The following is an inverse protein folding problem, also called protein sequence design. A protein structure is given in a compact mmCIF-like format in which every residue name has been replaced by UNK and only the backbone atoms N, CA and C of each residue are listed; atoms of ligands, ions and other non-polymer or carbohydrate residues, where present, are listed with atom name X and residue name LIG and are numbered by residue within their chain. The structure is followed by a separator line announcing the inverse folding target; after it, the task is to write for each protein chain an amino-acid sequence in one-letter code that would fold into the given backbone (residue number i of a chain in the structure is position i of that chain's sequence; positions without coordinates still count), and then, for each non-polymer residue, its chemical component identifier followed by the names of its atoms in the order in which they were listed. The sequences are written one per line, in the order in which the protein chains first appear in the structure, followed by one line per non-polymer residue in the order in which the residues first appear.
data_IF_614227741067
#
_entry.id   IF_614227741067
#
_cell.length_a   1.000
_cell.length_b   1.000
_cell.length_c   1.000
_cell.angle_alpha   90.00
_cell.angle_beta   90.00
_cell.angle_gamma   90.00
#
_symmetry.space_group_name_H-M   'P 1'
#
loop_
_entity.id
_entity.type
_entity.pdbx_description
1 polymer ?
#
# COMPACT_ATOMS: atom_id res chain seq x y z
N UNK A 1 -2.07 9.20 -8.87
CA UNK A 1 -1.69 8.18 -8.99
C UNK A 1 -0.48 8.07 -8.27
N UNK A 2 1.05 8.47 -8.45
CA UNK A 2 2.38 8.77 -7.85
C UNK A 2 2.19 8.93 -6.77
N UNK A 3 1.45 10.07 -6.02
CA UNK A 3 1.22 10.96 -5.19
C UNK A 3 0.24 10.33 -4.19
N UNK A 4 -0.25 9.27 -4.67
CA UNK A 4 -1.42 8.41 -3.91
C UNK A 4 -0.40 7.11 -3.80
N UNK A 5 0.45 6.50 -4.83
CA UNK A 5 1.38 5.03 -4.52
C UNK A 5 2.43 5.99 -2.90
N UNK A 6 2.60 7.04 -3.43
CA UNK A 6 3.80 7.67 -2.12
C UNK A 6 3.13 7.44 -0.96
N UNK A 7 1.94 8.40 -0.70
CA UNK A 7 1.03 7.86 0.64
C UNK A 7 0.72 6.55 1.05
N UNK A 8 0.55 5.68 0.21
CA UNK A 8 -0.14 4.60 0.68
C UNK A 8 1.31 3.95 1.41
N UNK A 9 2.58 3.93 0.56
CA UNK A 9 3.49 3.10 1.18
C UNK A 9 4.21 4.18 2.17
N UNK A 10 3.95 5.19 2.56
CA UNK A 10 4.27 5.65 3.85
C UNK A 10 3.26 5.09 5.06
N UNK A 11 2.02 4.59 4.77
CA UNK A 11 0.79 4.24 5.75
C UNK A 11 1.29 3.45 5.90
N UNK A 12 1.73 1.91 5.47
CA UNK A 12 1.87 0.94 5.52
C UNK A 12 3.55 0.47 5.45
N UNK A 13 3.58 1.11 4.97
CA UNK A 13 5.67 0.50 4.30
C UNK A 13 6.51 0.89 5.86
N UNK A 14 7.89 1.35 5.40
CA UNK A 14 8.78 1.72 5.81
C UNK A 14 9.51 3.21 4.96
N UNK A 15 10.38 3.94 6.10
CA UNK A 15 10.50 5.10 5.33
C UNK A 15 11.46 5.19 4.46
N UNK A 16 12.82 3.82 4.48
CA UNK A 16 13.34 3.53 3.32
C UNK A 16 13.03 3.42 2.06
N UNK A 17 11.78 2.78 1.76
CA UNK A 17 11.06 3.79 0.37
C UNK A 17 11.66 4.94 -0.09
N UNK A 18 11.71 5.77 0.66
CA UNK A 18 11.90 7.32 0.30
C UNK A 18 13.46 7.45 -0.13
N UNK A 19 14.72 6.96 0.58
CA UNK A 19 15.94 7.05 0.79
C UNK A 19 16.31 6.00 -0.22
N UNK A 20 15.91 5.05 -0.47
CA UNK A 20 16.49 4.02 -1.53
C UNK A 20 16.16 3.52 -2.74
N UNK A 21 15.15 4.16 -2.85
CA UNK A 21 14.49 3.95 -4.24
C UNK A 21 15.26 4.74 -5.13
N UNK A 22 15.24 3.89 -6.24
CA UNK A 22 16.36 4.36 -7.78
C UNK A 22 15.80 5.21 -8.35
N UNK A 23 14.97 4.38 -8.61
CA UNK A 23 13.84 4.33 -10.30
C UNK A 23 12.05 4.22 -9.88
N UNK A 24 11.55 4.29 -10.82
CA UNK A 24 10.53 4.16 -10.97
C UNK A 24 9.71 3.71 -12.43
N UNK A 25 9.04 2.36 -12.27
CA UNK A 25 8.94 2.15 -13.79
C UNK A 25 7.54 1.91 -13.46
N UNK A 26 6.35 2.55 -15.02
CA UNK A 26 5.28 2.67 -14.68
C UNK A 26 5.04 1.39 -16.00
N UNK A 27 4.61 0.26 -15.66
CA UNK A 27 3.49 -0.29 -16.72
C UNK A 27 1.98 -0.85 -16.80
N UNK A 28 1.37 -0.54 -17.94
CA UNK A 28 -0.19 -0.50 -18.21
C UNK A 28 -0.05 -2.14 -18.72
N UNK A 29 -1.14 -2.54 -18.27
CA UNK A 29 -1.19 -3.78 -18.14
C UNK A 29 -2.85 -4.60 -18.25
N UNK A 30 -3.04 -5.03 -18.98
CA UNK A 30 -4.84 -5.82 -19.32
C UNK A 30 -4.90 -7.13 -18.16
N UNK A 31 -5.46 -7.35 -17.98
CA UNK A 31 -5.79 -8.44 -16.83
C UNK A 31 -6.77 -9.73 -17.47
N UNK A 32 -5.39 -10.74 -18.15
CA UNK A 32 -5.95 -11.65 -18.63
C UNK A 32 -7.23 -12.56 -18.46
N UNK A 33 -7.36 -12.64 -17.14
CA UNK A 33 -8.16 -13.58 -16.55
C UNK A 33 -8.85 -13.52 -15.29
N UNK A 34 -9.81 -14.03 -15.03
CA UNK A 34 -10.62 -13.60 -13.52
C UNK A 34 -11.84 -12.61 -13.76
N UNK A 35 -12.23 -12.37 -12.92
CA UNK A 35 -13.67 -11.25 -12.62
C UNK A 35 -13.39 -10.09 -13.30
N UNK A 36 -12.26 -10.21 -13.01
CA UNK A 36 -11.41 -8.62 -13.87
C UNK A 36 -11.20 -8.55 -15.76
N UNK A 37 -10.97 -9.94 -15.92
CA UNK A 37 -10.55 -10.05 -17.09
C UNK A 37 -10.50 -8.72 -18.13
N UNK A 38 -9.84 -8.04 -19.04
CA UNK A 38 -10.29 -7.18 -19.61
C UNK A 38 -10.11 -5.87 -19.15
N UNK A 39 -9.98 -5.82 -18.26
CA UNK A 39 -10.09 -4.55 -17.64
C UNK A 39 -8.57 -4.00 -17.33
N UNK A 40 -8.18 -2.91 -17.47
CA UNK A 40 -6.75 -2.61 -17.48
C UNK A 40 -6.42 -2.34 -15.86
N UNK A 41 -4.72 -1.83 -15.67
CA UNK A 41 -4.50 -1.75 -14.63
C UNK A 41 -2.87 -1.28 -14.75
N UNK A 42 -2.82 -0.47 -13.89
CA UNK A 42 -1.13 0.62 -13.95
C UNK A 42 -0.12 -0.18 -12.57
N UNK A 43 0.57 -0.79 -13.07
CA UNK A 43 1.27 -1.24 -12.57
C UNK A 43 3.23 -0.63 -11.94
N UNK A 44 3.39 0.46 -10.52
CA UNK A 44 4.36 1.01 -10.56
C UNK A 44 5.46 0.28 -9.82
N UNK A 45 6.35 -0.20 -10.08
CA UNK A 45 7.86 -1.14 -9.83
C UNK A 45 8.56 0.15 -9.32
N UNK A 46 8.54 0.77 -7.97
CA UNK A 46 9.94 1.42 -7.33
C UNK A 46 11.22 0.19 -7.36
N UNK A 47 11.92 0.67 -7.90
CA UNK A 47 13.41 -0.04 -7.97
C UNK A 47 14.44 0.72 -6.87
N UNK A 48 15.60 -0.45 -6.70
CA UNK A 48 16.22 -0.29 -5.57
C UNK A 48 17.16 -0.96 -5.95
N UNK A 49 18.86 -0.72 -6.00
CA UNK A 49 19.79 -1.01 -6.12
C UNK A 49 20.46 -2.58 -5.18
N UNK A 50 19.91 -3.60 -5.96
CA UNK A 50 20.11 -4.89 -6.20
C UNK A 50 21.58 -5.15 -5.59
N UNK A 51 22.56 -4.44 -5.66
CA UNK A 51 23.89 -4.88 -5.57
C UNK A 51 24.08 -4.21 -3.96
N UNK A 52 23.67 -3.76 -3.23
CA UNK A 52 23.96 -3.53 -2.14
C UNK A 52 23.50 -4.41 -1.17
N UNK A 53 22.18 -4.61 -1.31
CA UNK A 53 20.99 -5.46 -0.41
C UNK A 53 20.26 -6.62 -1.17
N UNK A 54 20.13 -7.78 -1.22
CA UNK A 54 19.00 -8.68 -1.82
C UNK A 54 17.41 -8.43 -0.53
N UNK A 55 15.93 -8.22 -1.24
CA UNK A 55 15.21 -8.42 -0.72
C UNK A 55 14.48 -9.72 -0.87
N UNK A 56 13.58 -10.38 -0.67
CA UNK A 56 12.49 -11.55 -1.05
C UNK A 56 12.36 -11.30 -2.72
N UNK A 57 11.80 -10.19 -2.58
CA UNK A 57 11.64 -9.66 -4.42
C UNK A 57 12.55 -8.42 -4.89
N UNK A 58 12.95 -8.92 -6.29
CA UNK A 58 13.52 -7.77 -7.25
C UNK A 58 12.84 -6.63 -7.11
N UNK A 59 12.13 -5.65 -6.08
CA UNK A 59 12.01 -4.42 -6.06
C UNK A 59 11.00 -4.00 -4.72
N UNK A 60 11.39 -2.95 -4.61
CA UNK A 60 11.40 -2.50 -3.08
C UNK A 60 10.09 -2.39 -3.11
N UNK A 61 8.76 -1.76 -3.72
CA UNK A 61 7.42 -1.45 -3.53
C UNK A 61 7.28 -2.09 -5.19
N UNK A 62 5.90 -2.55 -5.04
CA UNK A 62 5.23 -2.57 -6.39
C UNK A 62 3.42 -2.18 -5.47
N UNK A 63 2.69 -1.46 -6.31
CA UNK A 63 1.45 -0.57 -6.16
C UNK A 63 0.59 -1.18 -7.38
N UNK A 64 -0.27 -1.55 -7.28
CA UNK A 64 -0.79 -1.94 -8.81
C UNK A 64 -2.55 -0.65 -8.45
N UNK A 65 -3.16 0.03 -9.64
CA UNK A 65 -3.89 0.84 -9.70
C UNK A 65 -4.45 0.20 -11.04
N UNK A 66 -6.59 0.23 -10.61
CA UNK A 66 -6.95 0.37 -11.44
C UNK A 66 -6.93 1.11 -12.43
N UNK A 67 -6.92 1.01 -13.74
CA UNK A 67 -6.86 2.54 -14.90
C UNK A 67 -8.19 3.10 -14.76
N UNK A 68 -9.27 2.75 -14.42
CA UNK A 68 -10.50 3.16 -14.65
C UNK A 68 -10.76 3.88 -13.95
N UNK A 69 -10.77 3.36 -12.41
CA UNK A 69 -11.21 4.36 -11.04
C UNK A 69 -10.05 4.81 -10.69
N UNK A 70 -8.58 4.25 -10.55
CA UNK A 70 -7.41 5.43 -9.88
C UNK A 70 -7.29 4.93 -8.67
N UNK A 71 -8.37 3.65 -8.17
CA UNK A 71 -7.86 2.72 -7.28
C UNK A 71 -7.13 1.79 -6.59
N UNK A 72 -6.55 1.80 -5.62
CA UNK A 72 -5.31 1.30 -5.23
C UNK A 72 -5.86 -0.27 -4.77
N UNK A 73 -5.65 -1.46 -5.69
CA UNK A 73 -5.70 -2.76 -5.24
C UNK A 73 -5.48 -3.66 -4.52
N UNK A 74 -3.64 -2.96 -4.91
CA UNK A 74 -2.75 -4.11 -4.34
C UNK A 74 -1.22 -3.48 -4.05
N UNK A 75 -0.62 -3.76 -3.16
CA UNK A 75 0.71 -3.32 -2.50
C UNK A 75 1.83 -4.01 -2.43
N UNK A 76 3.08 -4.29 -2.62
CA UNK A 76 3.85 -5.55 -2.38
C UNK A 76 4.80 -5.18 -2.02
N UNK A 77 5.65 -5.03 -0.72
CA UNK A 77 7.08 -4.57 -0.46
C UNK A 77 7.90 -5.67 -0.82
N UNK A 78 9.17 -5.05 -0.84
CA UNK A 78 10.18 -6.20 -1.13
C UNK A 78 10.77 -6.67 -0.45
N UNK A 79 10.57 -7.05 1.33
CA UNK A 79 10.84 -7.98 2.15
C UNK A 79 9.41 -9.16 2.35
N UNK A 80 8.93 -9.30 1.36
CA UNK A 80 7.87 -10.38 0.96
C UNK A 80 6.54 -10.48 1.53
N UNK A 81 6.51 -8.63 1.97
CA UNK A 81 5.11 -8.69 2.59
C UNK A 81 4.18 -7.82 1.57
N UNK A 82 2.99 -8.33 1.62
CA UNK A 82 2.06 -7.55 0.83
C UNK A 82 0.08 -7.42 1.40
N UNK A 83 -0.59 -6.72 1.08
CA UNK A 83 -1.59 -6.01 1.41
C UNK A 83 -2.63 -5.67 0.12
N UNK A 84 -3.65 -6.27 0.02
CA UNK A 84 -4.82 -6.07 -0.85
C UNK A 84 -5.76 -5.10 -0.19
N UNK A 85 -6.57 -4.57 -0.96
CA UNK A 85 -7.34 -3.27 -0.49
C UNK A 85 -7.92 -3.61 0.43
N UNK A 86 -8.79 -4.60 0.73
CA UNK A 86 -9.56 -5.21 1.54
C UNK A 86 -8.76 -4.38 3.16
N UNK A 87 -7.70 -5.90 3.11
CA UNK A 87 -6.65 -5.47 4.25
C UNK A 87 -6.29 -4.48 4.76
N UNK A 88 -5.79 -3.00 3.92
CA UNK A 88 -5.54 -1.88 4.38
C UNK A 88 -6.54 -1.15 4.46
N UNK A 89 -8.02 -1.51 4.26
CA UNK A 89 -8.97 -0.87 4.75
C UNK A 89 -9.53 -1.07 5.95
N UNK A 90 -9.50 -2.73 6.18
CA UNK A 90 -9.41 -3.15 7.79
C UNK A 90 -8.41 -2.81 9.07
N UNK A 91 -7.46 -2.60 8.46
CA UNK A 91 -6.06 -1.81 9.38
C UNK A 91 -6.60 -0.55 9.77
N UNK A 92 -6.67 0.72 8.66
CA UNK A 92 -7.42 1.95 8.92
C UNK A 92 -8.62 2.09 9.68
N UNK A 93 -9.82 1.05 9.36
CA UNK A 93 -10.56 0.82 10.45
C UNK A 93 -10.28 0.66 12.21
N UNK A 94 -9.55 -0.82 12.15
CA UNK A 94 -9.18 -0.83 13.41
C UNK A 94 -8.18 0.25 13.93
N UNK A 95 -7.39 1.07 12.99
CA UNK A 95 -6.95 2.44 14.17
C UNK A 95 -7.68 3.63 14.00
N UNK A 96 -8.93 3.79 13.32
CA UNK A 96 -9.91 4.50 13.53
C UNK A 96 -10.35 4.22 14.91
N UNK A 97 -11.35 3.77 15.19
CA UNK A 97 -11.78 2.36 16.43
C UNK A 97 -11.08 2.59 17.80
N UNK A 98 -9.19 2.42 17.48
CA UNK A 98 -8.70 2.65 18.38
C UNK A 98 -8.16 4.22 18.98
N UNK A 99 -8.31 4.96 18.15
CA UNK A 99 -8.15 6.29 18.24
C UNK A 99 -9.68 6.83 18.38
N UNK A 100 -10.68 6.64 18.31
CA UNK A 100 -11.99 6.81 19.23
C UNK A 100 -11.81 6.82 20.42
N UNK A 101 -11.42 5.37 20.62
CA UNK A 101 -11.53 4.84 22.13
C UNK A 101 -10.37 5.50 23.57
N UNK A 102 -9.40 5.73 22.73
CA UNK A 102 -8.17 5.95 23.33
C UNK A 102 -8.53 8.01 23.33
N UNK A 103 -9.37 8.72 22.83
CA UNK A 103 -9.74 9.85 22.94
C UNK A 103 -11.03 10.16 23.79
N UNK A 104 -12.13 9.12 24.44
CA UNK A 104 -13.02 9.08 25.12
C UNK A 104 -12.25 9.30 26.71
N UNK A 105 -12.39 10.68 27.57
CA UNK A 105 -11.52 10.24 28.36
C UNK A 105 -12.57 9.82 29.36
N UNK A 106 -11.93 8.83 30.33
CA UNK A 106 -12.10 7.78 31.59
C UNK A 106 -12.90 8.63 32.74
N UNK A 107 -13.36 9.76 32.38
CA UNK A 107 -14.24 10.30 33.12
C UNK A 107 -15.73 10.39 32.72
N UNK A 108 -16.22 9.63 32.68
CA UNK A 108 -18.03 9.59 32.47
C UNK A 108 -19.11 8.21 32.89
N UNK A 109 -17.73 7.47 33.92
CA UNK A 109 -18.78 6.22 34.61
C UNK A 109 -18.46 6.01 36.05
N UNK A 110 -18.25 7.41 36.99
CA UNK A 110 -18.72 7.44 38.27
C UNK A 110 -19.27 8.92 38.19
N UNK A 111 -20.63 8.77 38.78
CA UNK A 111 -21.18 9.74 39.01
C UNK A 111 -22.79 9.37 38.50
N UNK A 112 -23.63 8.47 39.90
CA UNK A 112 -24.52 8.46 40.95
C UNK A 112 -24.80 7.44 41.57
#
# INVERSE_FOLDING_TARGET
MLESAKKIILEFGDERYYTEHINVKISRIISPEGANKGRAFYKLTYEYDTTKYKLEWNYLVEVYFWEDTGAIEYIAFGNGSSLAKENMEAIRDKQKKKNFVSKVPFKSFLNK
#
